data_IF_029042520812
#
_entry.id   IF_029042520812
#
_cell.length_a   1.000
_cell.length_b   1.000
_cell.length_c   1.000
_cell.angle_alpha   90.00
_cell.angle_beta   90.00
_cell.angle_gamma   90.00
#
_symmetry.space_group_name_H-M   'P 1'
#
loop_
_entity.id
_entity.type
_entity.pdbx_description
1 polymer ?
#
# COMPACT_ATOMS: atom_id res chain seq x y z
N UNK A 1 -28.33 11.69 13.98
CA UNK A 1 -28.08 11.40 12.47
C UNK A 1 -27.60 12.59 11.73
N UNK A 2 -27.79 13.48 11.79
CA UNK A 2 -26.51 14.53 11.27
C UNK A 2 -24.82 14.13 11.45
N UNK A 3 -24.53 13.94 12.56
CA UNK A 3 -23.49 13.83 12.98
C UNK A 3 -22.92 12.88 12.62
N UNK A 4 -24.05 11.28 11.80
CA UNK A 4 -23.37 9.92 11.58
C UNK A 4 -22.27 10.83 10.10
N UNK A 5 -23.21 11.51 8.98
CA UNK A 5 -23.24 11.71 7.72
C UNK A 5 -21.88 12.76 7.85
N UNK A 6 -21.64 13.76 8.98
CA UNK A 6 -20.63 14.29 9.00
C UNK A 6 -18.88 13.00 9.30
N UNK A 7 -19.49 12.52 9.90
CA UNK A 7 -18.18 11.39 10.22
C UNK A 7 -18.15 10.25 9.00
N UNK A 8 -18.72 10.02 8.34
CA UNK A 8 -18.95 8.69 6.62
C UNK A 8 -18.39 10.53 6.26
N UNK A 9 -18.66 11.61 5.69
CA UNK A 9 -17.95 12.07 4.92
C UNK A 9 -16.96 12.72 5.07
N UNK A 10 -16.30 13.00 6.62
CA UNK A 10 -14.86 13.44 6.84
C UNK A 10 -13.84 12.19 6.56
N UNK A 11 -14.12 10.55 6.83
CA UNK A 11 -13.71 9.57 6.90
C UNK A 11 -13.33 8.84 5.75
N UNK A 12 -14.48 9.34 4.44
CA UNK A 12 -14.50 9.16 3.44
C UNK A 12 -13.20 10.05 2.34
N UNK A 13 -13.73 11.30 3.25
CA UNK A 13 -12.16 12.30 1.98
C UNK A 13 -11.03 11.77 2.70
N UNK A 14 -10.84 11.33 3.73
CA UNK A 14 -9.57 11.02 4.15
C UNK A 14 -8.97 9.64 3.80
N UNK A 15 -10.36 8.64 3.70
CA UNK A 15 -9.70 7.22 2.42
C UNK A 15 -9.60 7.84 1.05
N UNK A 16 -10.18 8.69 0.15
CA UNK A 16 -9.92 8.89 -0.66
C UNK A 16 -8.51 9.72 -0.81
N UNK A 17 -7.97 10.40 -0.37
CA UNK A 17 -6.86 10.94 -0.37
C UNK A 17 -5.96 10.24 -0.48
N UNK A 18 -6.02 8.52 0.54
CA UNK A 18 -4.95 7.59 0.61
C UNK A 18 -5.24 6.73 -0.69
N UNK A 19 -6.46 6.32 -1.09
CA UNK A 19 -6.60 5.78 -2.31
C UNK A 19 -5.49 6.46 -3.22
N UNK A 20 -5.81 7.73 -3.43
CA UNK A 20 -5.11 8.27 -4.49
C UNK A 20 -3.82 8.80 -4.17
N UNK A 21 -3.11 8.44 -2.90
CA UNK A 21 -1.70 8.29 -2.73
C UNK A 21 -1.26 7.22 -2.99
N UNK A 22 -2.12 5.74 -2.67
CA UNK A 22 -1.84 4.81 -3.01
C UNK A 22 -1.81 4.38 -5.24
N UNK A 23 -2.51 4.74 -5.71
CA UNK A 23 -2.40 4.59 -6.65
C UNK A 23 -1.24 5.42 -7.25
N UNK A 24 -1.19 7.17 -6.67
CA UNK A 24 0.55 7.44 -7.36
C UNK A 24 1.69 6.53 -6.89
N UNK A 25 1.98 5.66 -6.03
CA UNK A 25 2.85 4.90 -5.35
C UNK A 25 2.88 3.63 -6.01
N UNK A 26 2.02 3.09 -7.00
CA UNK A 26 1.57 2.03 -7.62
C UNK A 26 2.25 2.11 -9.26
N UNK A 27 1.86 3.53 -9.13
CA UNK A 27 2.46 3.93 -10.38
C UNK A 27 4.31 3.78 -10.53
N UNK A 28 4.53 4.78 -9.40
CA UNK A 28 6.17 4.44 -8.74
C UNK A 28 6.50 2.74 -8.85
N UNK A 29 5.77 2.15 -8.06
CA UNK A 29 6.21 0.89 -8.32
C UNK A 29 6.40 -0.13 -9.82
N UNK A 30 5.20 -0.04 -10.57
CA UNK A 30 5.86 0.36 -11.66
C UNK A 30 6.56 0.76 -12.98
N UNK A 31 7.22 1.83 -12.48
CA UNK A 31 7.91 2.83 -12.92
C UNK A 31 9.71 1.89 -12.56
N UNK A 32 9.89 1.90 -11.27
CA UNK A 32 10.89 1.73 -10.81
C UNK A 32 11.08 0.19 -10.95
N UNK A 33 10.06 -0.74 -10.92
CA UNK A 33 10.26 -2.36 -11.25
C UNK A 33 10.87 -2.73 -12.73
N UNK A 34 9.91 -1.57 -13.79
CA UNK A 34 10.41 -1.79 -15.13
C UNK A 34 11.95 -1.20 -15.12
N UNK A 35 12.46 -0.09 -14.06
CA UNK A 35 13.96 0.31 -14.64
C UNK A 35 14.60 -1.04 -13.76
N UNK A 36 14.69 -1.43 -12.91
CA UNK A 36 15.39 -2.49 -12.40
C UNK A 36 15.47 -4.09 -13.23
N UNK A 37 14.37 -4.39 -13.87
CA UNK A 37 14.41 -5.14 -14.66
C UNK A 37 14.98 -5.34 -15.82
N UNK A 38 14.64 -3.87 -16.94
CA UNK A 38 16.16 -3.69 -17.49
C UNK A 38 17.36 -4.09 -17.50
N UNK A 39 17.65 -3.04 -16.25
CA UNK A 39 19.60 -3.04 -15.85
C UNK A 39 19.71 -4.62 -15.66
N UNK A 40 18.58 -5.60 -15.27
CA UNK A 40 19.23 -6.97 -14.18
C UNK A 40 18.83 -7.97 -14.76
N UNK A 41 18.31 -7.57 -16.52
CA UNK A 41 17.59 -9.00 -17.26
C UNK A 41 18.83 -10.01 -17.26
N UNK A 42 20.36 -9.81 -17.34
CA UNK A 42 21.17 -10.84 -17.72
C UNK A 42 20.97 -11.96 -16.32
N UNK A 43 20.63 -11.37 -14.98
CA UNK A 43 20.62 -12.64 -13.92
C UNK A 43 19.38 -12.53 -13.50
N UNK A 44 18.47 -13.77 -13.67
CA UNK A 44 17.27 -13.89 -13.66
C UNK A 44 16.75 -13.50 -12.37
N UNK A 45 17.53 -14.33 -11.18
CA UNK A 45 17.07 -14.98 -9.55
C UNK A 45 17.47 -13.30 -9.31
N UNK A 46 18.78 -12.33 -8.66
CA UNK A 46 19.02 -10.68 -8.33
C UNK A 46 17.97 -10.07 -9.42
N UNK A 47 17.31 -10.16 -10.49
CA UNK A 47 16.00 -9.53 -10.95
C UNK A 47 14.92 -9.67 -10.44
N UNK A 48 14.42 -10.89 -10.03
CA UNK A 48 13.49 -11.15 -9.07
C UNK A 48 13.14 -10.66 -7.31
N UNK A 49 14.36 -10.60 -7.14
CA UNK A 49 14.78 -10.88 -5.86
C UNK A 49 14.82 -8.94 -5.73
N UNK A 50 15.65 -8.45 -6.51
CA UNK A 50 15.58 -6.69 -6.08
C UNK A 50 13.84 -6.36 -6.83
N UNK A 51 13.31 -6.90 -7.79
CA UNK A 51 12.31 -6.55 -8.41
C UNK A 51 11.18 -6.11 -7.15
N UNK A 52 11.31 -7.53 -6.73
CA UNK A 52 9.81 -7.91 -5.67
C UNK A 52 10.32 -6.71 -4.40
N UNK A 53 11.78 -6.50 -3.84
CA UNK A 53 11.92 -5.97 -2.53
C UNK A 53 11.83 -4.50 -2.49
N UNK A 54 12.12 -4.00 -3.89
CA UNK A 54 11.57 -2.36 -4.02
C UNK A 54 10.21 -2.51 -3.99
N UNK A 55 9.59 -3.12 -5.03
CA UNK A 55 8.14 -3.03 -4.68
C UNK A 55 7.07 -3.30 -3.59
N UNK A 56 7.89 -3.75 -2.85
CA UNK A 56 7.42 -4.25 -0.87
C UNK A 56 7.49 -2.98 -0.31
N UNK A 57 9.09 -2.43 -0.38
CA UNK A 57 9.17 -1.15 0.31
C UNK A 57 8.37 -0.43 -0.46
N UNK A 58 8.10 0.16 -1.70
CA UNK A 58 7.62 1.25 -1.69
C UNK A 58 6.27 1.16 -1.14
N UNK A 59 5.44 0.30 -1.25
CA UNK A 59 4.23 -0.15 -0.84
C UNK A 59 4.07 -0.36 0.67
N UNK A 60 5.31 -0.37 1.47
CA UNK A 60 5.13 -0.87 2.47
C UNK A 60 5.65 0.55 3.52
N UNK A 61 6.56 1.32 2.92
CA UNK A 61 6.51 2.80 3.12
C UNK A 61 4.80 4.22 2.56
N UNK A 62 4.30 3.66 1.72
CA UNK A 62 3.54 4.02 1.34
C UNK A 62 2.37 4.43 2.56
N UNK A 63 1.63 2.49 2.86
CA UNK A 63 1.11 2.29 3.53
C UNK A 63 1.30 2.72 5.64
N UNK A 64 2.67 3.46 5.93
CA UNK A 64 2.96 4.14 6.81
C UNK A 64 2.59 5.67 6.43
N UNK A 65 2.59 6.02 5.13
CA UNK A 65 2.51 6.93 5.10
C UNK A 65 0.85 7.29 5.41
N UNK A 66 0.29 6.82 5.00
CA UNK A 66 -1.34 6.55 5.00
C UNK A 66 -1.72 6.15 6.81
N UNK A 67 -1.20 5.76 7.28
CA UNK A 67 -1.56 5.68 8.57
C UNK A 67 -1.31 7.02 8.93
N UNK A 68 -0.03 7.59 9.16
CA UNK A 68 0.15 8.54 9.47
C UNK A 68 -1.06 9.87 9.14
N UNK A 69 -1.28 9.72 8.25
CA UNK A 69 -2.47 10.10 7.41
C UNK A 69 -3.70 10.37 8.19
N UNK A 70 -3.87 9.10 8.72
CA UNK A 70 -5.07 9.06 9.13
C UNK A 70 -5.06 9.41 11.05
N UNK A 71 -3.80 9.41 11.47
CA UNK A 71 -3.04 9.59 12.48
C UNK A 71 -3.35 11.20 12.89
N UNK A 72 -2.98 12.30 11.60
CA UNK A 72 -3.36 13.34 11.70
C UNK A 72 -4.82 13.57 11.91
N UNK A 73 -5.67 12.81 11.02
CA UNK A 73 -7.16 13.15 10.88
C UNK A 73 -7.81 12.86 12.10
N UNK A 74 -7.14 11.87 12.85
CA UNK A 74 -7.87 11.73 14.64
C UNK A 74 -7.73 12.94 15.47
N UNK A 75 -6.70 13.58 15.40
CA UNK A 75 -5.79 15.03 16.07
C UNK A 75 -6.55 15.92 15.73
N UNK A 76 -6.75 16.20 14.36
CA UNK A 76 -7.61 17.85 13.99
C UNK A 76 -8.71 17.37 14.85
N UNK A 77 -9.55 16.25 14.69
CA UNK A 77 -11.05 16.63 15.16
C UNK A 77 -11.60 16.11 17.16
N UNK A 78 -10.16 15.80 17.36
CA UNK A 78 -10.31 15.66 18.55
C UNK A 78 -10.58 14.40 18.52
N UNK A 79 -10.55 13.27 17.72
CA UNK A 79 -11.39 11.66 17.86
C UNK A 79 -11.39 10.68 18.80
N UNK A 80 -10.18 11.50 19.49
CA UNK A 80 -9.18 9.97 20.84
C UNK A 80 -9.35 10.82 22.10
N UNK A 81 -9.12 9.74 23.36
CA UNK A 81 -9.67 10.38 24.57
C UNK A 81 -7.89 11.42 24.77
N UNK A 82 -7.98 12.49 25.74
CA UNK A 82 -7.19 13.01 25.75
C UNK A 82 -5.56 12.22 25.97
N UNK A 83 -4.52 12.43 25.95
CA UNK A 83 -3.19 12.03 26.05
C UNK A 83 -3.31 10.91 25.41
N UNK A 84 -3.80 10.13 24.90
CA UNK A 84 -3.88 8.94 23.87
C UNK A 84 -3.07 9.07 22.54
N UNK A 85 -2.38 7.87 22.51
CA UNK A 85 -1.37 8.00 21.26
C UNK A 85 -2.51 7.45 19.84
N UNK A 86 -2.45 8.87 19.39
CA UNK A 86 -3.14 9.01 17.81
C UNK A 86 -2.35 8.07 16.47
N UNK A 87 -0.92 7.81 16.40
CA UNK A 87 -0.41 7.31 15.77
C UNK A 87 -0.63 5.37 16.08
N UNK A 88 -0.76 5.33 17.50
CA UNK A 88 -0.57 3.67 17.52
C UNK A 88 -2.34 3.28 17.49
N UNK A 89 -3.41 4.17 17.71
CA UNK A 89 -4.51 4.20 17.68
C UNK A 89 -4.73 3.87 16.14
N UNK A 90 -4.44 4.79 14.80
CA UNK A 90 -4.50 4.79 14.01
C UNK A 90 -3.85 3.11 13.16
N UNK A 91 -2.68 3.14 13.93
CA UNK A 91 -2.09 1.55 13.59
C UNK A 91 -2.86 0.64 13.69
N UNK A 92 -3.38 0.36 14.83
CA UNK A 92 -4.28 -0.59 15.39
C UNK A 92 -5.45 -0.73 14.32
N UNK A 93 -6.19 0.23 13.90
CA UNK A 93 -7.22 0.43 13.27
C UNK A 93 -6.49 -0.02 11.64
N UNK A 94 -6.20 0.33 11.44
CA UNK A 94 -5.81 0.30 9.56
C UNK A 94 -4.91 -0.58 9.27
N UNK A 95 -4.23 -1.36 10.30
CA UNK A 95 -3.88 -2.77 10.16
C UNK A 95 -5.59 -4.08 10.48
N UNK A 96 -6.42 -3.46 11.21
CA UNK A 96 -7.53 -4.17 11.82
C UNK A 96 -7.53 -5.08 12.74
N UNK A 97 -6.20 -4.68 13.59
CA UNK A 97 -5.62 -5.40 14.80
C UNK A 97 -6.67 -5.32 15.81
N UNK A 98 -7.26 -4.03 15.93
CA UNK A 98 -8.03 -3.71 17.22
C UNK A 98 -8.34 -4.17 18.51
N UNK A 99 -7.04 -3.74 19.18
CA UNK A 99 -6.81 -4.13 20.28
C UNK A 99 -8.38 -3.80 21.54
N UNK A 100 -8.58 -2.59 21.34
CA UNK A 100 -9.82 -2.12 22.08
C UNK A 100 -9.32 -0.91 23.01
N UNK A 101 -8.11 -1.15 23.32
CA UNK A 101 -7.42 -0.89 24.56
C UNK A 101 -7.69 0.48 24.27
N UNK A 102 -7.38 1.60 23.46
CA UNK A 102 -7.66 2.96 23.11
C UNK A 102 -9.47 3.07 22.07
N UNK A 103 -10.11 3.55 22.33
CA UNK A 103 -11.61 3.70 21.56
C UNK A 103 -11.85 4.84 21.34
N UNK A 104 -11.85 5.46 19.91
CA UNK A 104 -12.74 7.04 19.63
C UNK A 104 -14.00 7.38 20.98
N UNK A 105 -13.83 8.51 20.88
CA UNK A 105 -14.84 9.50 21.44
C UNK A 105 -16.16 8.93 20.78
N UNK A 106 -17.38 8.69 21.51
CA UNK A 106 -18.78 8.78 21.07
C UNK A 106 -19.08 9.67 20.28
N UNK A 107 -18.55 10.94 20.31
CA UNK A 107 -19.48 11.49 18.64
C UNK A 107 -18.47 11.27 17.10
N UNK A 108 -17.49 11.03 17.35
CA UNK A 108 -16.15 10.19 16.04
C UNK A 108 -16.35 8.63 16.60
N UNK A 109 -17.17 7.72 16.83
CA UNK A 109 -16.96 6.35 16.69
C UNK A 109 -16.71 5.67 15.45
N UNK A 110 -17.46 6.08 14.33
CA UNK A 110 -16.94 5.58 12.96
C UNK A 110 -15.92 5.86 12.46
N UNK A 111 -14.80 6.41 12.74
CA UNK A 111 -13.45 6.67 12.27
C UNK A 111 -12.83 5.31 12.27
N UNK A 112 -12.75 5.08 13.40
CA UNK A 112 -12.26 3.54 13.97
C UNK A 112 -12.09 2.70 12.75
N UNK A 113 -13.72 2.40 12.27
CA UNK A 113 -14.20 1.26 11.38
C UNK A 113 -13.64 1.59 10.46
N UNK A 114 -13.80 2.90 9.73
CA UNK A 114 -13.45 3.64 8.44
C UNK A 114 -11.90 3.54 8.29
N UNK A 115 -11.28 3.81 9.29
CA UNK A 115 -9.82 3.51 9.06
C UNK A 115 -9.57 2.12 8.63
N UNK A 116 -10.15 1.27 9.59
CA UNK A 116 -10.00 -0.62 8.99
C UNK A 116 -10.15 -0.99 7.80
N UNK A 117 -11.48 -0.38 7.59
CA UNK A 117 -12.03 -0.30 6.01
C UNK A 117 -11.25 0.11 5.03
N UNK A 118 -10.59 1.36 4.97
CA UNK A 118 -9.87 1.46 4.29
C UNK A 118 -8.46 1.33 4.22
N UNK A 119 -7.66 0.54 5.41
CA UNK A 119 -6.35 -0.15 5.73
C UNK A 119 -6.83 -1.57 4.81
N UNK A 120 -7.99 -2.10 5.01
CA UNK A 120 -8.06 -3.41 4.50
C UNK A 120 -8.10 -3.37 2.68
N UNK A 121 -8.57 -2.26 2.30
CA UNK A 121 -8.53 -2.12 1.36
C UNK A 121 -6.98 -1.87 0.40
N UNK A 122 -6.73 -1.15 0.89
CA UNK A 122 -5.42 -0.61 0.74
C UNK A 122 -4.06 -1.99 0.90
N UNK A 123 -4.15 -2.53 1.70
CA UNK A 123 -3.42 -3.74 2.11
C UNK A 123 -3.86 -4.77 0.80
N UNK A 124 -5.36 -5.17 0.32
CA UNK A 124 -5.76 -6.06 -0.72
C UNK A 124 -4.77 -5.19 -1.99
N UNK A 125 -5.48 -3.90 -2.20
CA UNK A 125 -4.56 -3.68 -3.53
C UNK A 125 -2.93 -3.70 -3.34
N UNK A 126 -2.16 -3.39 -2.57
CA UNK A 126 -1.11 -3.78 -2.39
C UNK A 126 -0.83 -5.56 -2.91
N UNK A 127 -1.19 -6.61 -2.25
CA UNK A 127 -1.15 -8.01 -2.25
C UNK A 127 -1.43 -8.01 -3.86
N UNK A 128 -2.16 -7.50 -4.80
CA UNK A 128 -2.50 -7.22 -6.06
C UNK A 128 -1.82 -6.73 -6.70
N UNK A 129 -1.03 -5.52 -6.40
CA UNK A 129 -0.24 -5.04 -7.36
C UNK A 129 1.52 -5.90 -7.06
N UNK A 130 1.72 -6.58 -6.37
CA UNK A 130 2.92 -7.71 -5.58
C UNK A 130 2.71 -8.61 -6.34
N UNK A 131 1.36 -9.41 -6.56
CA UNK A 131 0.88 -10.36 -7.04
C UNK A 131 1.51 -9.85 -8.94
N UNK A 132 1.14 -9.32 -9.54
CA UNK A 132 1.00 -8.54 -10.89
C UNK A 132 2.40 -8.21 -11.25
N UNK A 133 3.42 -8.14 -9.94
CA UNK A 133 4.97 -7.37 -10.28
C UNK A 133 5.42 -9.00 -10.41
N UNK A 134 5.14 -9.93 -9.50
CA UNK A 134 5.74 -11.03 -9.60
C UNK A 134 5.16 -12.30 -10.71
N UNK A 135 4.21 -12.31 -11.17
CA UNK A 135 4.05 -12.88 -12.99
C UNK A 135 4.46 -12.24 -13.54
N UNK A 136 4.91 -10.68 -13.86
CA UNK A 136 5.16 -10.23 -14.55
C UNK A 136 6.79 -10.87 -14.91
N UNK A 137 7.61 -10.39 -14.08
CA UNK A 137 9.28 -10.45 -13.24
C UNK A 137 9.53 -12.12 -13.74
N UNK A 138 8.32 -13.10 -13.68
CA UNK A 138 8.56 -14.50 -14.21
C UNK A 138 8.66 -15.23 -15.23
N UNK A 139 7.29 -14.24 -15.80
CA UNK A 139 7.00 -14.14 -17.24
C UNK A 139 8.19 -14.23 -18.42
N UNK A 140 8.87 -13.10 -17.71
CA UNK A 140 10.19 -12.40 -18.45
C UNK A 140 11.42 -13.29 -18.32
N UNK A 141 11.51 -14.31 -17.49
CA UNK A 141 12.31 -14.94 -17.33
C UNK A 141 12.22 -16.12 -18.13
N UNK A 142 10.93 -16.46 -18.94
CA UNK A 142 10.72 -17.93 -19.79
C UNK A 142 11.10 -18.15 -21.05
N UNK A 143 11.66 -16.71 -21.07
CA UNK A 143 11.52 -16.12 -22.42
C UNK A 143 13.30 -16.82 -22.96
N UNK A 144 14.10 -18.50 -23.83
CA UNK A 144 14.62 -18.31 -23.99
C UNK A 144 15.90 -18.10 -24.53
N UNK A 145 17.29 -17.37 -24.41
CA UNK A 145 18.14 -16.99 -25.05
C UNK A 145 18.73 -18.11 -25.67
N UNK A 146 18.36 -18.81 -26.41
CA UNK A 146 19.27 -19.27 -27.52
C UNK A 146 18.51 -20.18 -28.67
N UNK A 147 18.39 -19.47 -29.63
CA UNK A 147 19.44 -20.41 -31.08
C UNK A 147 20.74 -19.36 -32.13
N UNK A 148 21.70 -19.93 -31.53
CA UNK A 148 22.73 -19.20 -32.17
C UNK A 148 22.22 -19.24 -33.46
N UNK A 149 22.62 -18.23 -34.43
CA UNK A 149 22.57 -17.73 -36.02
C UNK A 149 23.85 -18.97 -36.20
N UNK A 150 23.19 -19.92 -36.61
CA UNK A 150 24.16 -21.11 -37.87
C UNK A 150 24.42 -19.86 -38.76
N UNK A 151 25.43 -19.15 -38.54
CA UNK A 151 26.62 -19.30 -40.10
C UNK A 151 26.42 -20.31 -41.10
N UNK A 152 25.52 -20.31 -42.51
CA UNK A 152 26.01 -21.06 -43.52
C UNK A 152 27.54 -21.40 -43.08
N UNK A 153 28.06 -23.08 -43.27
CA UNK A 153 28.69 -23.58 -44.50
C UNK A 153 29.44 -23.25 -44.87
N UNK A 154 30.02 -22.01 -45.09
CA UNK A 154 30.40 -21.89 -46.64
C UNK A 154 32.41 -22.42 -46.44
#
# INVERSE_FOLDING_TARGET
MFLIFQQLAFGSTIGLINVVLHALATILVIRTTRLLHKSLRKYAMLALISTMSVAASVLLATQVIEIIIWSASYTMVLAIPAGADALYFAFVNFTSLGYGDIVPLARWHLMGPMTAMNGVLLFGWSTAVLFQVLTVALQNQKTPRFIPRLAPDE
#
